data_IF_732697532977
#
_entry.id   IF_732697532977
#
_cell.length_a   1.000
_cell.length_b   1.000
_cell.length_c   1.000
_cell.angle_alpha   90.00
_cell.angle_beta   90.00
_cell.angle_gamma   90.00
#
_symmetry.space_group_name_H-M   'P 1'
#
loop_
_entity.id
_entity.type
_entity.pdbx_description
1 polymer ?
#
# COMPACT_ATOMS: atom_id res chain seq x y z
N UNK A 1 28.04 -1.56 -16.04
CA UNK A 1 28.00 -2.98 -14.94
C UNK A 1 28.20 -2.19 -13.56
N UNK A 2 27.24 -2.56 -12.48
CA UNK A 2 27.05 -1.97 -11.17
C UNK A 2 27.97 -2.76 -10.42
N UNK A 3 28.86 -2.73 -9.57
CA UNK A 3 29.14 -3.98 -8.30
C UNK A 3 28.93 -3.05 -7.43
N UNK A 4 27.92 -3.90 -6.80
CA UNK A 4 27.66 -3.09 -5.09
C UNK A 4 28.78 -4.30 -4.10
N UNK A 5 29.45 -3.82 -3.54
CA UNK A 5 30.21 -4.39 -2.59
C UNK A 5 30.01 -3.47 -1.25
N UNK A 6 30.35 -4.75 -0.10
CA UNK A 6 29.49 -4.26 0.95
C UNK A 6 31.44 -4.32 1.72
N UNK A 7 32.03 -3.48 2.38
CA UNK A 7 33.54 -3.67 2.34
C UNK A 7 33.42 -3.28 4.49
N UNK A 8 34.27 -4.13 5.23
CA UNK A 8 34.33 -2.94 6.60
C UNK A 8 33.42 -4.11 7.41
N UNK A 9 32.70 -4.72 7.32
CA UNK A 9 31.88 -5.36 7.99
C UNK A 9 32.65 -6.27 9.01
N UNK A 10 32.20 -6.18 10.15
CA UNK A 10 33.27 -7.46 10.94
C UNK A 10 32.16 -9.37 11.22
N UNK A 11 32.89 -9.80 11.30
CA UNK A 11 32.07 -11.72 11.40
C UNK A 11 31.39 -10.90 12.76
N UNK A 12 30.38 -10.91 12.88
CA UNK A 12 29.07 -11.24 13.69
C UNK A 12 28.56 -12.54 13.51
N UNK A 13 29.38 -13.44 14.07
CA UNK A 13 29.29 -14.79 14.76
C UNK A 13 28.31 -14.82 16.39
N UNK A 14 26.80 -15.59 16.26
CA UNK A 14 26.08 -15.11 17.58
C UNK A 14 26.36 -15.93 18.65
N UNK A 15 26.62 -15.25 19.93
CA UNK A 15 27.22 -15.50 20.97
C UNK A 15 27.06 -14.25 21.70
N UNK A 16 25.76 -14.51 23.38
CA UNK A 16 25.90 -13.09 23.19
C UNK A 16 26.93 -12.39 24.46
N UNK A 17 25.84 -11.31 24.84
CA UNK A 17 26.67 -10.62 25.60
C UNK A 17 27.54 -11.36 26.90
N UNK A 18 28.84 -10.93 26.91
CA UNK A 18 29.93 -11.34 27.74
C UNK A 18 30.76 -10.03 28.14
N UNK A 19 31.09 -10.30 29.33
CA UNK A 19 31.78 -8.58 29.53
C UNK A 19 33.24 -8.29 29.01
N UNK A 20 32.58 -7.25 28.41
CA UNK A 20 34.32 -6.57 27.48
C UNK A 20 34.76 -5.69 26.11
N UNK A 21 33.34 -5.20 25.93
CA UNK A 21 33.69 -4.15 24.97
C UNK A 21 32.32 -3.62 25.06
N UNK A 22 32.54 -1.81 24.73
CA UNK A 22 31.55 -0.36 24.94
C UNK A 22 31.35 -0.79 23.26
N UNK A 23 31.61 -1.57 22.52
CA UNK A 23 31.74 -1.71 21.28
C UNK A 23 30.43 -2.03 20.40
N UNK A 24 29.38 -2.31 21.05
CA UNK A 24 28.01 -2.98 20.87
C UNK A 24 27.18 -1.37 20.75
N UNK A 25 26.57 -1.11 20.06
CA UNK A 25 25.94 0.20 20.18
C UNK A 25 24.34 -0.71 19.18
N UNK A 26 23.34 -0.78 20.55
CA UNK A 26 21.92 -0.95 20.08
C UNK A 26 21.54 -0.83 19.21
N UNK A 27 22.15 0.58 18.36
CA UNK A 27 21.39 0.84 17.24
C UNK A 27 22.07 0.65 16.00
N UNK A 28 21.33 -0.59 15.23
CA UNK A 28 21.90 -1.51 13.89
C UNK A 28 21.14 -0.75 13.07
N UNK A 29 21.62 -0.63 11.81
CA UNK A 29 21.16 -0.14 10.71
C UNK A 29 20.58 -1.56 9.87
N UNK A 30 19.05 -1.81 10.22
CA UNK A 30 18.60 -2.79 9.17
C UNK A 30 19.50 -2.79 7.90
N UNK A 31 20.28 -2.93 7.47
CA UNK A 31 20.79 -3.23 6.08
C UNK A 31 19.40 -3.94 4.78
N UNK A 32 19.09 -5.23 5.09
CA UNK A 32 18.03 -5.65 4.50
C UNK A 32 16.74 -4.85 4.35
N UNK A 33 16.26 -4.29 5.47
CA UNK A 33 15.26 -3.64 5.22
C UNK A 33 15.62 -1.88 4.43
N UNK A 34 16.13 -1.60 4.41
CA UNK A 34 16.56 -0.23 4.33
C UNK A 34 16.85 -0.37 2.94
N UNK A 35 17.43 -1.62 2.22
CA UNK A 35 18.00 -1.54 0.49
C UNK A 35 16.42 -2.68 0.10
N UNK A 36 15.51 -3.32 1.16
CA UNK A 36 14.33 -3.69 0.52
C UNK A 36 13.39 -2.83 0.39
N UNK A 37 12.88 -1.47 1.16
CA UNK A 37 12.53 -0.76 0.86
C UNK A 37 13.11 0.44 0.03
N UNK A 38 14.46 0.75 0.08
CA UNK A 38 14.43 1.70 -0.96
C UNK A 38 14.39 0.64 -2.69
N UNK A 39 14.81 -0.39 -2.65
CA UNK A 39 14.49 -1.15 -4.04
C UNK A 39 13.01 -1.09 -4.47
N UNK A 40 11.90 -1.60 -3.67
CA UNK A 40 10.52 -1.25 -3.57
C UNK A 40 9.81 0.73 -4.17
N UNK A 41 10.94 1.11 -3.31
CA UNK A 41 10.36 2.92 -3.87
C UNK A 41 10.99 3.10 -5.22
N UNK A 42 11.96 2.91 -5.10
CA UNK A 42 12.94 3.51 -6.60
C UNK A 42 12.96 2.49 -7.80
N UNK A 43 12.58 1.35 -7.75
CA UNK A 43 12.73 0.46 -8.76
C UNK A 43 11.76 0.64 -10.31
N UNK A 44 12.14 1.69 -11.17
CA UNK A 44 10.96 2.01 -12.29
C UNK A 44 10.57 0.52 -12.85
N UNK A 45 9.62 0.38 -12.39
CA UNK A 45 8.34 -0.27 -13.21
C UNK A 45 8.34 -0.27 -14.82
N UNK A 46 8.48 -1.17 -16.03
CA UNK A 46 7.84 -1.09 -16.96
C UNK A 46 6.34 -1.17 -16.81
N UNK A 47 5.62 -0.49 -17.04
CA UNK A 47 4.23 -1.20 -17.46
C UNK A 47 4.52 -1.88 -18.60
N UNK A 48 3.33 -2.74 -18.34
CA UNK A 48 3.48 -3.80 -19.39
C UNK A 48 2.06 -3.09 -20.34
N UNK A 49 2.44 -2.89 -21.48
CA UNK A 49 1.57 -2.27 -22.66
C UNK A 49 0.17 -3.90 -22.78
N UNK A 50 -0.87 -2.93 -21.60
CA UNK A 50 -2.11 -3.72 -22.02
C UNK A 50 -2.38 -3.40 -23.18
N UNK A 51 -2.59 -4.59 -24.17
CA UNK A 51 -2.80 -4.27 -25.78
C UNK A 51 -4.21 -3.08 -26.12
N UNK A 52 -3.82 -2.06 -26.84
CA UNK A 52 -4.75 -0.50 -26.52
C UNK A 52 -5.52 -0.77 -27.25
N UNK A 53 -6.89 -0.24 -26.04
CA UNK A 53 -8.30 -0.11 -26.77
C UNK A 53 -8.18 0.76 -27.89
N UNK A 54 -8.25 1.17 -28.89
CA UNK A 54 -7.94 2.01 -29.97
C UNK A 54 -9.02 3.00 -30.11
N UNK A 55 -8.84 4.07 -29.42
CA UNK A 55 -9.61 5.47 -28.72
C UNK A 55 -9.09 6.33 -27.96
N UNK A 56 -8.20 7.06 -27.70
CA UNK A 56 -7.84 8.70 -27.50
C UNK A 56 -7.04 8.63 -27.33
N UNK A 57 -6.29 9.08 -28.40
CA UNK A 57 -4.65 10.32 -28.10
C UNK A 57 -5.07 11.15 -27.36
N UNK A 58 -4.15 11.63 -26.44
CA UNK A 58 -3.85 12.15 -25.59
C UNK A 58 -2.74 12.35 -24.78
N UNK A 59 -1.54 11.89 -25.79
CA UNK A 59 -0.60 12.54 -25.36
C UNK A 59 -0.08 13.41 -24.88
N UNK A 60 -0.32 13.82 -23.42
CA UNK A 60 0.46 15.09 -22.73
C UNK A 60 1.06 14.86 -21.09
N UNK A 61 2.42 14.63 -21.04
CA UNK A 61 2.71 14.48 -19.92
C UNK A 61 4.36 13.74 -19.97
N UNK A 62 5.38 14.14 -20.11
CA UNK A 62 6.85 13.50 -19.68
C UNK A 62 7.28 13.58 -18.06
N UNK A 63 6.02 13.71 -16.94
CA UNK A 63 6.76 13.47 -16.12
C UNK A 63 5.57 12.60 -15.41
N UNK A 64 4.47 11.85 -15.97
CA UNK A 64 3.58 10.97 -15.10
C UNK A 64 4.09 10.21 -14.28
N UNK A 65 3.78 10.64 -13.12
CA UNK A 65 3.99 9.74 -11.88
C UNK A 65 3.11 8.48 -12.20
N UNK A 66 3.73 7.39 -12.17
CA UNK A 66 2.94 5.93 -12.41
C UNK A 66 2.03 5.56 -11.78
N UNK A 67 1.19 6.25 -10.67
CA UNK A 67 0.14 6.17 -9.55
C UNK A 67 -1.24 6.83 -10.09
N UNK A 68 -1.57 6.66 -11.41
CA UNK A 68 -3.01 7.43 -11.83
C UNK A 68 -3.62 6.63 -11.46
N UNK A 69 -4.02 6.29 -9.72
CA UNK A 69 -4.92 5.54 -9.13
C UNK A 69 -6.20 6.83 -9.29
N UNK A 70 -6.96 5.97 -10.41
CA UNK A 70 -8.40 6.85 -10.67
C UNK A 70 -9.11 6.39 -9.40
N UNK A 71 -9.75 7.38 -8.53
CA UNK A 71 -11.04 7.00 -7.48
C UNK A 71 -11.64 6.88 -8.49
N UNK A 72 -12.74 5.70 -7.78
CA UNK A 72 -13.74 4.89 -7.75
C UNK A 72 -14.55 5.23 -7.10
N UNK A 73 -16.22 5.79 -7.18
CA UNK A 73 -17.01 5.53 -6.16
C UNK A 73 -17.86 4.57 -6.54
N UNK A 74 -17.96 3.69 -5.57
CA UNK A 74 -19.57 2.42 -5.57
C UNK A 74 -20.61 2.63 -4.38
N UNK A 75 -21.63 2.78 -5.09
CA UNK A 75 -23.03 2.57 -4.07
C UNK A 75 -23.22 1.82 -3.99
N UNK A 76 -23.69 1.30 -2.63
CA UNK A 76 -24.50 -0.09 -2.35
C UNK A 76 -24.55 -0.18 -1.36
N UNK A 77 -25.23 -1.08 -0.81
CA UNK A 77 -25.70 -1.88 0.87
C UNK A 77 -24.40 -1.88 1.72
N UNK A 78 -24.24 -1.94 3.07
CA UNK A 78 -23.66 -2.41 3.75
C UNK A 78 -23.35 -3.77 3.93
N UNK A 79 -23.97 -4.01 3.34
CA UNK A 79 -23.80 -5.63 3.07
C UNK A 79 -23.01 -6.04 1.84
N UNK A 80 -23.19 -5.58 0.85
CA UNK A 80 -22.76 -5.70 -0.59
C UNK A 80 -21.72 -4.65 -0.18
N UNK A 81 -20.88 -4.20 0.37
CA UNK A 81 -19.40 -3.56 0.76
C UNK A 81 -18.80 -4.73 1.27
N UNK A 82 -19.38 -5.40 2.23
CA UNK A 82 -18.85 -6.24 3.31
C UNK A 82 -18.73 -7.49 2.46
N UNK A 83 -19.12 -7.88 1.43
CA UNK A 83 -19.19 -8.95 0.30
C UNK A 83 -18.24 -9.24 -0.57
N UNK A 84 -18.52 -7.89 -1.02
CA UNK A 84 -17.32 -7.41 -1.94
C UNK A 84 -15.81 -7.35 -1.36
N UNK A 85 -15.16 -7.50 -0.29
CA UNK A 85 -14.42 -6.64 0.49
C UNK A 85 -14.06 -5.28 0.49
N UNK A 86 -14.96 -4.21 0.46
CA UNK A 86 -14.45 -2.80 0.83
C UNK A 86 -14.84 -2.38 1.82
N UNK A 87 -15.64 -3.40 2.62
CA UNK A 87 -15.87 -3.26 3.94
C UNK A 87 -15.66 -4.25 5.10
N UNK A 88 -15.46 -3.91 6.34
CA UNK A 88 -16.19 -4.82 7.56
C UNK A 88 -16.90 -5.62 8.47
N UNK A 89 -17.47 -6.08 8.86
CA UNK A 89 -18.26 -6.05 9.75
C UNK A 89 -17.83 -6.36 11.24
N UNK A 90 -18.15 -5.62 12.48
CA UNK A 90 -17.76 -5.54 13.95
C UNK A 90 -19.28 -5.22 14.33
N UNK A 91 -19.38 -5.96 14.89
CA UNK A 91 -20.54 -5.54 16.42
C UNK A 91 -21.89 -4.99 16.05
N UNK A 92 -22.10 -5.74 14.19
CA UNK A 92 -23.40 -5.30 13.28
C UNK A 92 -23.23 -3.82 12.96
N UNK A 93 -22.30 -3.59 12.75
CA UNK A 93 -21.59 -1.92 12.28
C UNK A 93 -20.79 -2.41 11.13
N UNK A 94 -20.80 -2.08 10.11
CA UNK A 94 -19.89 -1.76 8.91
C UNK A 94 -19.14 -0.54 8.61
N UNK A 95 -17.39 -1.13 8.51
CA UNK A 95 -16.68 -0.22 8.19
C UNK A 95 -15.82 -0.19 7.10
N UNK A 96 -15.27 0.61 6.40
CA UNK A 96 -14.14 1.00 5.36
C UNK A 96 -13.56 0.42 5.37
N UNK A 97 -13.25 -0.54 4.41
CA UNK A 97 -11.72 -1.00 4.52
C UNK A 97 -10.81 -0.51 4.12
N UNK A 98 -9.29 0.33 4.84
CA UNK A 98 -8.30 1.38 4.53
C UNK A 98 -8.92 2.30 5.54
N UNK A 99 -10.36 3.36 5.61
CA UNK A 99 -9.98 4.93 6.53
C UNK A 99 -10.44 3.90 8.05
N UNK A 100 -11.12 3.01 8.01
CA UNK A 100 -12.16 2.64 9.11
C UNK A 100 -13.58 3.37 9.64
N UNK A 101 -14.04 3.93 8.56
CA UNK A 101 -14.66 5.30 8.48
C UNK A 101 -16.57 4.43 8.84
N UNK A 102 -17.06 4.76 9.80
CA UNK A 102 -18.36 4.32 10.21
C UNK A 102 -19.43 4.09 9.17
N UNK A 103 -20.01 3.08 8.55
CA UNK A 103 -21.24 2.86 7.46
C UNK A 103 -22.30 2.69 8.31
N UNK A 104 -22.26 2.45 9.21
CA UNK A 104 -24.01 2.03 9.87
C UNK A 104 -23.39 0.92 10.30
N UNK A 105 -25.17 0.44 9.90
CA UNK A 105 -25.87 -1.07 10.22
C UNK A 105 -25.46 -1.77 9.12
N UNK A 106 -24.45 -2.95 9.40
CA UNK A 106 -24.38 -4.24 8.33
C UNK A 106 -25.91 -5.03 8.01
N UNK A 107 -26.35 -4.62 6.92
CA UNK A 107 -27.69 -4.68 6.58
C UNK A 107 -27.97 -4.41 4.92
N UNK A 108 -28.95 -4.80 4.18
CA UNK A 108 -29.26 -4.54 2.97
C UNK A 108 -30.01 -3.61 2.39
N UNK A 109 -30.44 -2.69 3.56
CA UNK A 109 -31.39 -2.02 3.31
C UNK A 109 -30.71 -0.44 3.34
N UNK A 110 -29.32 -0.25 4.12
CA UNK A 110 -28.75 1.23 4.72
C UNK A 110 -28.01 0.90 3.12
N UNK A 111 -27.69 1.99 2.57
CA UNK A 111 -27.05 2.45 1.81
C UNK A 111 -25.98 3.16 1.68
N UNK A 112 -24.59 3.14 1.52
CA UNK A 112 -23.44 4.13 1.72
C UNK A 112 -23.03 3.87 0.21
N UNK A 113 -22.12 5.23 -0.33
CA UNK A 113 -21.43 5.18 -1.06
C UNK A 113 -19.69 5.78 -0.36
N UNK A 114 -18.90 4.50 -1.13
CA UNK A 114 -17.64 4.39 -0.92
C UNK A 114 -16.92 4.75 -2.43
N UNK A 115 -15.95 5.85 -2.03
CA UNK A 115 -14.59 6.16 -2.84
C UNK A 115 -13.72 5.20 -2.48
N UNK A 116 -12.66 4.79 -3.35
CA UNK A 116 -11.71 4.13 -3.61
C UNK A 116 -10.76 5.14 -3.76
N UNK A 117 -9.97 5.25 -2.75
CA UNK A 117 -8.57 6.42 -2.78
C UNK A 117 -7.33 5.76 -3.37
N UNK A 118 -7.51 4.95 -3.01
CA UNK A 118 -6.11 3.80 -3.34
C UNK A 118 -5.95 2.40 -3.59
N UNK A 119 -5.36 1.65 -4.11
CA UNK A 119 -5.50 -0.02 -3.78
C UNK A 119 -6.04 -0.46 -2.51
N UNK A 120 -6.97 -1.00 -2.52
CA UNK A 120 -8.16 -1.86 -1.33
C UNK A 120 -7.91 -0.47 -0.29
N UNK A 121 -7.87 0.47 -0.39
CA UNK A 121 -8.57 1.94 0.77
C UNK A 121 -9.94 2.77 0.12
N UNK A 122 -10.59 2.24 0.99
CA UNK A 122 -12.37 3.02 0.62
C UNK A 122 -12.07 3.73 1.89
N UNK A 123 -13.54 5.07 1.78
CA UNK A 123 -13.06 6.41 2.41
C UNK A 123 -14.83 6.12 2.04
N UNK A 124 -15.68 6.49 3.18
CA UNK A 124 -17.03 7.41 2.82
C UNK A 124 -16.77 8.29 2.25
N UNK A 125 -17.68 8.21 0.84
CA UNK A 125 -18.27 9.94 0.52
C UNK A 125 -18.07 9.84 -1.38
N UNK A 126 -17.58 10.40 -1.48
CA UNK A 126 -17.09 10.94 -3.35
C UNK A 126 -15.75 11.06 -3.39
N UNK A 127 -15.62 10.94 -4.63
CA UNK A 127 -14.12 11.46 -5.26
C UNK A 127 -13.90 12.61 -5.46
N UNK A 128 -13.16 13.61 -5.50
CA UNK A 128 -12.92 14.64 -5.33
C UNK A 128 -12.87 14.94 -7.04
#
# INVERSE_FOLDING_TARGET
>A
MSLIQNGGLGHNWPAGAGTGGSYITANSIDYPHYLATYFFANNRRVDGDTPEDPGNGDDDDDNGNGDDFTCTETTGSTYAHVDAGRAYQNGGIAYAEGSGDDLGLWNTFNTVTLAETGEDFYQEGSCP
#
